data_IF_260835845961
#
_entry.id   IF_260835845961
#
_cell.length_a   1.000
_cell.length_b   1.000
_cell.length_c   1.000
_cell.angle_alpha   90.00
_cell.angle_beta   90.00
_cell.angle_gamma   90.00
#
_symmetry.space_group_name_H-M   'P 1'
#
loop_
_entity.id
_entity.type
_entity.pdbx_description
1 polymer ?
#
# COMPACT_ATOMS: atom_id res chain seq x y z
N UNK A 1 8.83 2.56 -22.68
CA UNK A 1 7.47 1.64 -22.25
C UNK A 1 8.01 0.66 -20.93
N UNK A 2 7.45 0.59 -19.98
CA UNK A 2 7.62 -0.02 -19.04
C UNK A 2 6.68 -1.18 -18.71
N UNK A 3 7.17 -2.31 -18.61
CA UNK A 3 6.16 -3.28 -18.22
C UNK A 3 5.24 -3.25 -16.71
N UNK A 4 6.43 -2.82 -15.92
CA UNK A 4 6.40 -2.22 -14.58
C UNK A 4 5.70 -1.36 -14.10
N UNK A 5 5.71 -0.38 -14.83
CA UNK A 5 4.47 0.50 -14.68
C UNK A 5 3.21 0.66 -15.14
N UNK A 6 2.94 -0.32 -16.61
CA UNK A 6 1.46 -1.10 -16.58
C UNK A 6 0.81 -1.81 -15.68
N UNK A 7 2.21 -2.51 -15.20
CA UNK A 7 1.73 -4.43 -13.96
C UNK A 7 1.29 -3.63 -12.76
N UNK A 8 1.56 -2.36 -12.45
CA UNK A 8 1.65 -1.51 -10.84
C UNK A 8 -0.12 -0.97 -11.38
N UNK A 9 0.06 -0.13 -12.83
CA UNK A 9 -1.14 0.89 -12.89
C UNK A 9 -2.20 0.07 -13.05
N UNK A 10 -2.27 -1.75 -13.42
CA UNK A 10 -3.01 -2.94 -13.09
C UNK A 10 -3.40 -2.93 -12.22
N UNK A 11 -2.17 -3.49 -11.41
CA UNK A 11 -2.82 -3.89 -9.42
C UNK A 11 -3.51 -2.83 -8.76
N UNK A 12 -2.79 -1.42 -9.19
CA UNK A 12 -4.13 -0.35 -8.11
C UNK A 12 -5.39 -0.03 -8.54
N UNK A 13 -5.60 -0.19 -9.90
CA UNK A 13 -7.04 -0.27 -10.46
C UNK A 13 -7.12 -1.35 -10.46
N UNK A 14 -6.79 -2.28 -10.07
CA UNK A 14 -8.07 -3.36 -9.84
C UNK A 14 -8.45 -3.88 -8.40
N UNK A 15 -7.89 -3.20 -7.30
CA UNK A 15 -7.79 -3.52 -5.93
C UNK A 15 -8.10 -2.24 -5.00
N UNK A 16 -9.33 -2.19 -4.38
CA UNK A 16 -9.46 -1.03 -3.59
C UNK A 16 -8.76 -0.27 -2.97
N UNK A 17 -7.37 -1.27 -2.01
CA UNK A 17 -6.34 -1.17 -1.04
C UNK A 17 -4.90 -1.81 -1.26
N UNK A 18 -4.26 -1.53 -1.77
CA UNK A 18 -3.18 -1.92 -2.52
C UNK A 18 -1.79 -1.79 -1.47
N UNK A 19 -0.92 -2.82 -0.86
CA UNK A 19 0.24 -1.92 -0.28
C UNK A 19 1.15 -3.00 -0.42
N UNK A 20 2.59 -2.06 -0.93
CA UNK A 20 3.34 -2.09 -1.78
C UNK A 20 4.17 -2.00 -0.47
N UNK A 21 5.08 -3.62 -0.42
CA UNK A 21 5.87 -3.55 0.82
C UNK A 21 7.22 -4.83 0.69
N UNK A 22 7.91 -4.99 1.57
CA UNK A 22 9.03 -5.70 1.64
C UNK A 22 8.72 -7.35 2.26
N UNK A 23 8.44 -7.71 1.81
CA UNK A 23 8.21 -9.18 2.37
C UNK A 23 6.50 -9.37 2.55
N UNK A 24 5.98 -10.35 3.27
CA UNK A 24 4.46 -10.71 2.96
C UNK A 24 3.34 -9.61 4.20
N UNK A 25 2.19 -9.95 4.17
CA UNK A 25 1.66 -9.91 5.38
C UNK A 25 2.20 -10.28 6.57
N UNK A 26 2.60 -11.45 6.55
CA UNK A 26 2.30 -12.70 7.41
C UNK A 26 3.74 -12.68 7.88
N UNK A 27 4.68 -12.05 7.23
CA UNK A 27 6.19 -12.33 7.07
C UNK A 27 6.53 -11.01 6.58
N UNK A 28 6.28 -9.76 7.08
CA UNK A 28 7.35 -8.52 6.45
C UNK A 28 8.93 -8.67 6.86
N UNK A 29 9.52 -8.15 6.42
CA UNK A 29 10.69 -8.12 6.12
C UNK A 29 11.25 -6.58 6.33
N UNK A 30 11.03 -6.18 6.90
CA UNK A 30 10.66 -4.74 7.29
C UNK A 30 10.19 -4.20 8.14
N UNK A 31 10.46 -3.58 9.27
CA UNK A 31 9.80 -2.80 10.03
C UNK A 31 8.58 -2.21 9.79
N UNK A 32 9.04 -1.26 8.73
CA UNK A 32 8.36 -0.07 8.39
C UNK A 32 6.95 -0.83 7.78
N UNK A 33 7.14 -1.58 6.94
CA UNK A 33 6.41 -2.85 6.55
C UNK A 33 4.82 -3.44 7.14
N UNK A 34 6.00 -3.94 8.19
CA UNK A 34 5.24 -4.47 9.83
C UNK A 34 4.25 -3.48 9.81
N UNK A 35 4.74 -2.41 10.33
CA UNK A 35 4.00 -1.23 10.89
C UNK A 35 2.41 -0.81 10.33
N UNK A 36 2.68 -0.86 8.77
CA UNK A 36 1.95 -0.16 7.54
C UNK A 36 0.52 -1.43 7.59
N UNK A 37 1.44 -3.14 7.55
CA UNK A 37 0.27 -3.73 7.51
C UNK A 37 -0.27 -4.07 9.15
N UNK A 38 -0.07 -4.01 10.24
CA UNK A 38 -0.66 -3.90 11.64
C UNK A 38 -2.12 -2.65 11.32
N UNK A 39 -1.25 -1.22 10.90
CA UNK A 39 -2.54 -0.31 11.06
C UNK A 39 -3.74 -0.67 9.81
N UNK A 40 -3.12 -1.32 8.73
CA UNK A 40 -4.79 -1.90 7.66
C UNK A 40 -5.16 -3.12 8.87
N UNK A 41 -4.65 -4.03 9.26
CA UNK A 41 -5.30 -4.86 10.03
C UNK A 41 -6.06 -4.08 11.57
N UNK A 42 -5.79 -2.95 11.82
CA UNK A 42 -6.68 -2.45 13.11
C UNK A 42 -7.57 -1.95 12.36
N UNK A 43 -7.27 -1.40 11.35
CA UNK A 43 -8.62 -1.03 10.65
C UNK A 43 -9.78 -1.75 9.85
N UNK A 44 -9.27 -2.80 9.52
CA UNK A 44 -10.19 -4.26 9.59
C UNK A 44 -11.12 -4.05 8.20
N UNK A 45 -10.22 -3.33 7.14
CA UNK A 45 -10.01 -3.32 5.95
C UNK A 45 -9.07 -4.21 5.58
N UNK A 46 -9.95 -5.01 4.02
CA UNK A 46 -9.28 -6.12 2.87
C UNK A 46 -8.42 -5.31 2.26
N UNK A 47 -7.29 -5.68 2.14
CA UNK A 47 -6.16 -5.44 1.21
C UNK A 47 -5.03 -6.31 0.70
N UNK A 48 -5.07 -6.07 -1.02
CA UNK A 48 -3.53 -6.71 -1.25
C UNK A 48 -2.42 -6.38 -0.89
N UNK A 49 -1.39 -7.13 -1.07
CA UNK A 49 -0.25 -7.01 -0.56
C UNK A 49 0.58 -7.25 -1.90
N UNK A 50 2.02 -7.05 -2.46
CA UNK A 50 3.05 -7.17 -2.70
C UNK A 50 4.08 -7.07 -3.07
N UNK A 51 5.01 -7.95 -2.56
CA UNK A 51 5.55 -7.87 -2.04
C UNK A 51 7.27 -7.53 -3.06
N UNK A 52 8.09 -6.76 -3.10
CA UNK A 52 8.70 -5.96 -3.85
C UNK A 52 9.87 -6.63 -3.95
N UNK A 53 10.12 -7.32 -3.03
CA UNK A 53 11.48 -8.33 -2.50
C UNK A 53 11.58 -9.55 -3.94
N UNK A 54 10.34 -9.70 -4.48
CA UNK A 54 10.54 -11.03 -5.33
C UNK A 54 10.20 -10.26 -6.58
N UNK A 55 10.05 -9.15 -6.87
CA UNK A 55 10.00 -8.72 -8.08
C UNK A 55 11.05 -7.37 -8.44
N UNK A 56 11.65 -7.41 -8.59
CA UNK A 56 12.68 -5.76 -8.91
C UNK A 56 12.25 -5.00 -9.72
N UNK A 57 11.92 -5.40 -10.42
CA UNK A 57 11.17 -4.71 -11.99
C UNK A 57 10.14 -3.60 -10.73
N UNK A 58 8.92 -4.42 -9.79
CA UNK A 58 8.31 -3.47 -9.59
C UNK A 58 8.81 -2.42 -8.34
N UNK A 59 9.63 -3.23 -7.71
CA UNK A 59 10.41 -2.14 -6.86
C UNK A 59 10.84 -1.27 -7.47
N UNK A 60 11.76 -1.29 -8.47
CA UNK A 60 11.76 -0.28 -8.80
C UNK A 60 11.04 0.71 -9.19
N UNK A 61 9.75 0.50 -10.53
CA UNK A 61 9.19 0.86 -11.29
C UNK A 61 7.81 1.62 -10.31
N UNK A 62 7.75 1.28 -9.08
CA UNK A 62 7.11 2.06 -8.11
C UNK A 62 7.52 3.17 -7.79
N UNK A 63 8.76 3.24 -7.85
CA UNK A 63 9.29 4.38 -7.16
C UNK A 63 8.89 5.71 -7.87
N UNK A 64 8.98 5.32 -9.35
CA UNK A 64 8.99 6.22 -10.35
C UNK A 64 7.30 6.36 -10.27
N UNK A 65 6.53 5.50 -10.60
CA UNK A 65 5.07 5.22 -10.11
C UNK A 65 4.51 6.63 -9.42
N UNK A 66 4.93 6.15 -8.20
CA UNK A 66 4.22 7.45 -7.33
C UNK A 66 4.93 8.88 -7.32
N UNK A 67 6.66 9.02 -7.37
CA UNK A 67 7.46 9.55 -7.49
C UNK A 67 7.71 9.79 -5.67
N UNK A 68 8.16 8.77 -5.37
CA UNK A 68 8.11 8.91 -3.54
C UNK A 68 9.22 7.68 -3.68
N UNK A 69 10.59 7.68 -2.72
CA UNK A 69 11.52 6.88 -2.89
C UNK A 69 11.47 6.23 -2.37
N UNK A 70 10.72 5.69 -1.05
CA UNK A 70 10.53 4.49 -0.03
C UNK A 70 9.58 3.79 -0.34
N UNK A 71 9.69 2.17 0.28
CA UNK A 71 8.74 1.46 0.75
C UNK A 71 8.86 1.37 2.07
N UNK A 72 6.99 0.66 2.37
CA UNK A 72 6.34 0.68 1.77
C UNK A 72 5.53 1.50 1.27
N UNK A 73 4.42 1.56 0.73
CA UNK A 73 3.57 2.39 -0.56
C UNK A 73 2.03 1.92 -0.47
N UNK A 74 0.90 2.89 0.63
CA UNK A 74 -0.39 2.29 0.02
C UNK A 74 -0.68 3.41 -0.77
N UNK A 75 -1.26 2.62 -1.86
CA UNK A 75 -2.92 3.01 -2.50
C UNK A 75 -4.00 3.02 -2.54
N UNK A 76 -4.94 3.63 -2.25
CA UNK A 76 -6.28 3.45 -2.08
C UNK A 76 -7.42 4.19 -3.50
N UNK A 77 -8.04 3.20 -4.05
CA UNK A 77 -9.20 3.06 -4.90
C UNK A 77 -8.06 3.80 -6.24
N UNK A 78 -6.44 3.35 -6.42
CA UNK A 78 -5.54 3.83 -7.28
C UNK A 78 -5.15 4.90 -7.15
N UNK A 79 -4.81 5.64 -6.10
CA UNK A 79 -4.61 7.07 -5.23
C UNK A 79 -3.69 6.66 -4.54
N UNK A 80 -2.69 7.44 -4.85
CA UNK A 80 -1.10 7.17 -3.92
C UNK A 80 -1.37 8.04 -2.46
N UNK A 81 -1.39 7.08 -1.45
CA UNK A 81 -1.72 7.64 0.00
C UNK A 81 -0.39 7.99 0.94
N UNK A 82 0.56 7.16 0.62
CA UNK A 82 1.66 7.46 1.36
C UNK A 82 2.64 6.47 2.07
N UNK A 83 3.59 6.12 2.52
CA UNK A 83 4.35 5.33 3.44
C UNK A 83 4.07 5.24 4.41
N UNK A 84 4.66 4.49 5.52
CA UNK A 84 4.86 4.36 6.83
C UNK A 84 4.40 5.38 7.76
N UNK A 85 5.42 6.66 7.49
CA UNK A 85 4.80 7.40 8.67
C UNK A 85 3.79 8.14 7.93
N UNK A 86 3.19 8.59 6.67
CA UNK A 86 2.23 9.18 6.28
C UNK A 86 1.42 8.57 7.20
N UNK A 87 0.93 6.87 6.96
CA UNK A 87 0.21 6.10 7.65
C UNK A 87 -0.05 5.97 8.58
N UNK A 88 0.93 5.93 9.21
CA UNK A 88 0.91 6.28 11.11
C UNK A 88 0.30 7.71 11.78
N UNK A 89 0.99 9.16 11.00
CA UNK A 89 0.07 10.41 11.26
C UNK A 89 -1.42 10.52 10.55
N UNK A 90 -1.88 9.47 9.91
CA UNK A 90 -3.25 9.11 9.70
C UNK A 90 -3.97 8.70 9.94
N UNK A 91 -3.35 7.89 10.47
CA UNK A 91 -3.93 6.30 11.37
C UNK A 91 -4.11 7.28 13.01
N UNK A 92 -3.36 7.61 13.31
CA UNK A 92 -3.70 8.59 14.72
C UNK A 92 -4.40 9.68 14.55
N UNK A 93 -4.72 10.46 13.88
CA UNK A 93 -5.45 11.63 13.75
C UNK A 93 -6.88 11.13 13.14
N UNK A 94 -7.26 10.14 12.55
CA UNK A 94 -8.36 9.00 12.67
C UNK A 94 -8.80 9.44 10.89
N UNK A 95 -7.95 9.92 10.05
CA UNK A 95 -8.10 10.27 9.05
C UNK A 95 -7.70 9.27 7.92
N UNK A 96 -6.91 8.26 7.90
CA UNK A 96 -7.01 6.82 7.58
C UNK A 96 -7.96 6.46 7.26
N UNK A 97 -8.71 6.65 8.21
CA UNK A 97 -9.75 6.02 8.90
C UNK A 97 -11.37 6.34 8.24
N UNK A 98 -10.97 7.52 8.07
CA UNK A 98 -12.05 8.56 7.24
C UNK A 98 -11.57 8.69 5.87
N UNK A 99 -10.96 8.75 5.35
CA UNK A 99 -10.02 7.98 4.09
C UNK A 99 -11.08 6.91 3.09
N UNK A 100 -10.72 5.79 4.26
CA UNK A 100 -11.31 4.57 3.58
C UNK A 100 -12.90 4.58 3.84
N UNK A 101 -13.54 5.38 4.40
CA UNK A 101 -14.95 5.16 4.69
C UNK A 101 -15.69 5.87 3.24
N UNK A 102 -14.69 7.48 3.31
CA UNK A 102 -14.93 8.43 2.09
C UNK A 102 -14.96 7.52 0.71
N UNK A 103 -13.78 6.53 0.78
CA UNK A 103 -13.70 6.05 -0.76
C UNK A 103 -14.71 4.88 -0.97
N UNK A 104 -15.33 4.12 0.31
CA UNK A 104 -16.68 3.61 0.42
C UNK A 104 -15.45 1.87 0.27
N UNK A 105 -14.42 1.97 0.94
CA UNK A 105 -13.68 0.51 1.14
C UNK A 105 -14.43 -0.29 2.01
N UNK A 106 -14.92 -1.52 1.31
CA UNK A 106 -15.18 -2.81 2.17
C UNK A 106 -14.28 -2.91 3.47
N UNK A 107 -14.92 -3.84 4.29
CA UNK A 107 -14.43 -4.24 5.60
C UNK A 107 -14.15 -5.35 5.04
N UNK A 108 -13.15 -5.81 5.71
CA UNK A 108 -12.43 -7.50 5.16
C UNK A 108 -13.51 -8.25 6.52
N UNK A 109 -13.88 -9.23 5.55
CA UNK A 109 -14.63 -10.43 6.69
C UNK A 109 -13.90 -11.05 7.37
#
# INVERSE_FOLDING_TARGET
MSDANSRIDEIVNSNDVVLFMKGTALFPQCGFSSRAVSILDHLGVGFETVDVLQDPEIRNGIKAYSDWPTIPQLYVKGEFVGGSDIMMEMFEAGELQQLLDEKQVAKAD
#
